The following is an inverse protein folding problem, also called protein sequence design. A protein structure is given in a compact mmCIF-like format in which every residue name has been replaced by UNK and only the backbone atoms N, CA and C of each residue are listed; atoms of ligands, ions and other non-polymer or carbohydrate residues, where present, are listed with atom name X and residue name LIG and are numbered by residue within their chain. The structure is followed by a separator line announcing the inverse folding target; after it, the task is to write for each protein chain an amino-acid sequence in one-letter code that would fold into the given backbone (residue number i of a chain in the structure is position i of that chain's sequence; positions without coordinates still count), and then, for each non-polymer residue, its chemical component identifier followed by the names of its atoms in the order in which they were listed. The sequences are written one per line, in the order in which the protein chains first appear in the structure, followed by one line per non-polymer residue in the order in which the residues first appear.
data_IF_256671247395
#
_entry.id   IF_256671247395
#
_cell.length_a   1.000
_cell.length_b   1.000
_cell.length_c   1.000
_cell.angle_alpha   90.00
_cell.angle_beta   90.00
_cell.angle_gamma   90.00
#
_symmetry.space_group_name_H-M   'P 1'
#
loop_
_entity.id
_entity.type
_entity.pdbx_description
1 polymer ?
#
# COMPACT_ATOMS: atom_id res chain seq x y z
N UNK A 1 16.54 5.75 15.20
CA UNK A 1 16.36 7.11 14.92
C UNK A 1 14.66 6.22 14.15
N UNK A 2 14.16 7.51 14.22
CA UNK A 2 12.90 6.98 13.08
C UNK A 2 13.01 7.86 11.49
N UNK A 3 12.99 7.06 10.36
CA UNK A 3 12.63 8.15 9.35
C UNK A 3 11.25 8.08 8.53
N UNK A 4 10.92 9.28 9.08
CA UNK A 4 9.64 9.51 8.25
C UNK A 4 10.19 10.40 6.98
N UNK A 5 9.34 9.74 5.94
CA UNK A 5 9.73 10.51 4.75
C UNK A 5 10.05 12.05 3.98
N UNK A 6 8.77 12.65 5.36
CA UNK A 6 9.28 14.43 5.44
C UNK A 6 10.21 14.44 5.86
N UNK A 7 11.33 13.80 6.79
CA UNK A 7 12.09 14.06 7.50
C UNK A 7 13.48 14.03 6.35
N UNK A 8 13.37 14.49 5.71
CA UNK A 8 15.01 14.14 4.23
C UNK A 8 16.58 14.50 5.29
N UNK A 9 16.33 14.94 6.46
CA UNK A 9 17.84 14.84 7.17
C UNK A 9 18.73 13.82 7.44
N UNK A 10 18.65 12.55 6.71
CA UNK A 10 19.10 11.49 6.74
C UNK A 10 20.48 11.53 5.69
N UNK A 11 21.62 11.34 6.11
CA UNK A 11 22.59 11.97 5.06
C UNK A 11 22.84 10.04 4.10
N UNK A 12 22.28 9.26 4.42
CA UNK A 12 22.74 8.19 3.72
C UNK A 12 21.49 7.20 3.24
N UNK A 13 20.31 7.74 2.96
CA UNK A 13 19.52 7.25 2.29
C UNK A 13 18.61 7.90 1.44
N UNK A 14 18.03 7.85 0.24
CA UNK A 14 17.21 8.42 -0.72
C UNK A 14 16.01 8.53 -0.53
N UNK A 15 15.32 9.28 -0.82
CA UNK A 15 13.73 9.22 -0.56
C UNK A 15 13.23 7.94 -1.28
N UNK A 16 13.90 7.28 -2.21
CA UNK A 16 13.41 6.18 -2.97
C UNK A 16 13.93 5.00 -1.69
N UNK A 17 14.85 4.90 -1.19
CA UNK A 17 15.31 3.55 -0.48
C UNK A 17 14.14 3.62 0.81
N UNK A 18 13.63 4.88 1.24
CA UNK A 18 12.78 5.53 2.28
C UNK A 18 11.22 4.77 2.09
N UNK A 19 11.03 5.48 0.28
CA UNK A 19 9.50 4.49 -0.03
C UNK A 19 9.81 3.08 -0.22
N UNK A 20 10.95 2.43 -0.74
CA UNK A 20 10.92 1.27 -0.38
C UNK A 20 10.98 0.23 0.67
N UNK A 21 10.74 1.28 1.76
CA UNK A 21 11.16 0.51 3.56
C UNK A 21 9.95 0.79 3.78
N UNK A 22 8.61 1.41 3.01
CA UNK A 22 7.84 2.04 3.84
C UNK A 22 6.32 0.80 4.03
N UNK A 23 6.61 0.06 2.97
CA UNK A 23 5.82 -1.35 3.15
C UNK A 23 5.87 -2.80 3.94
N UNK A 24 4.90 -3.50 3.86
CA UNK A 24 4.92 -4.62 4.59
C UNK A 24 4.14 -5.95 3.88
N UNK A 25 4.81 -6.61 4.01
CA UNK A 25 4.12 -8.45 3.10
C UNK A 25 3.40 -8.71 4.64
N UNK A 26 2.06 -8.44 4.18
CA UNK A 26 0.67 -9.59 4.87
C UNK A 26 0.65 -11.27 4.52
N UNK A 27 0.91 -11.83 5.41
CA UNK A 27 0.44 -13.48 4.83
C UNK A 27 -0.39 -13.88 5.92
N UNK A 28 -1.36 -14.91 5.06
CA UNK A 28 -2.58 -15.54 6.07
C UNK A 28 -2.64 -16.97 5.55
N UNK A 29 -3.12 -17.33 6.80
CA UNK A 29 -2.84 -18.87 7.03
C UNK A 29 -4.29 -19.98 6.98
N UNK A 30 -5.35 -19.67 6.84
CA UNK A 30 -6.74 -20.14 7.03
C UNK A 30 -6.96 -20.72 5.28
N UNK A 31 -8.48 -21.29 5.25
CA UNK A 31 -8.76 -21.39 4.36
C UNK A 31 -9.26 -20.21 2.98
N UNK A 32 -8.91 -19.11 3.31
CA UNK A 32 -8.96 -18.08 2.69
C UNK A 32 -7.67 -17.78 2.72
N UNK A 33 -6.49 -18.40 2.46
CA UNK A 33 -4.97 -17.83 2.14
C UNK A 33 -4.49 -17.36 1.49
N UNK A 34 -3.93 -16.25 1.73
CA UNK A 34 -3.31 -15.35 0.76
C UNK A 34 -2.32 -14.16 0.95
N UNK A 35 -2.30 -13.10 0.34
CA UNK A 35 -0.96 -12.15 0.32
C UNK A 35 -1.74 -10.77 0.46
N UNK A 36 -0.91 -9.63 1.13
CA UNK A 36 -1.62 -8.91 0.96
C UNK A 36 -0.73 -7.27 1.31
N UNK A 37 -0.31 -6.37 0.33
CA UNK A 37 0.57 -5.65 1.45
C UNK A 37 -0.07 -4.33 2.34
N UNK A 38 0.86 -4.38 2.95
CA UNK A 38 0.82 -2.82 4.00
C UNK A 38 1.98 -2.40 4.08
N UNK A 39 1.46 -1.03 4.85
CA UNK A 39 2.32 -0.03 4.62
C UNK A 39 2.50 0.89 5.86
N UNK A 40 3.45 1.46 6.60
CA UNK A 40 3.50 2.19 7.70
C UNK A 40 3.21 3.63 7.60
N UNK A 41 1.75 3.88 8.72
CA UNK A 41 1.30 5.22 8.89
C UNK A 41 2.15 6.08 10.14
N UNK A 42 2.49 7.08 10.06
CA UNK A 42 2.54 7.63 11.06
C UNK A 42 1.32 8.72 11.77
N UNK A 43 0.28 8.69 12.51
CA UNK A 43 -0.41 9.33 12.82
C UNK A 43 0.21 10.78 13.75
N UNK A 44 1.07 10.82 14.44
CA UNK A 44 1.58 12.02 15.16
C UNK A 44 3.39 11.98 15.29
N UNK A 45 3.69 12.25 14.10
CA UNK A 45 5.42 12.43 13.69
C UNK A 45 6.02 12.95 14.71
N UNK A 46 5.57 14.02 15.38
CA UNK A 46 6.04 15.07 16.53
C UNK A 46 6.38 14.19 17.34
N UNK A 47 5.60 13.07 17.79
CA UNK A 47 6.11 12.40 19.05
C UNK A 47 7.45 11.05 18.63
N UNK A 48 8.17 11.47 18.72
CA UNK A 48 9.59 10.98 18.40
C UNK A 48 10.12 9.37 19.02
N UNK A 49 9.38 9.73 19.98
CA UNK A 49 10.11 8.55 20.94
C UNK A 49 9.27 7.25 20.86
N UNK A 50 7.99 7.11 20.59
CA UNK A 50 6.95 5.84 21.05
C UNK A 50 6.65 5.67 19.40
N UNK A 51 6.66 4.27 19.57
CA UNK A 51 5.62 3.64 18.61
C UNK A 51 3.96 3.60 18.47
N UNK A 52 3.63 4.98 19.35
CA UNK A 52 2.10 4.64 19.95
C UNK A 52 1.47 5.76 18.79
N UNK A 53 1.59 5.75 17.71
CA UNK A 53 1.19 6.63 16.70
C UNK A 53 1.36 5.78 15.68
N UNK A 54 2.20 4.37 15.36
CA UNK A 54 2.72 4.05 14.25
C UNK A 54 1.72 2.72 14.21
N UNK A 55 1.12 2.69 12.64
CA UNK A 55 0.31 1.66 12.36
C UNK A 55 0.46 1.26 11.25
N UNK A 56 0.21 -0.22 10.99
CA UNK A 56 0.11 -0.39 9.54
C UNK A 56 -1.30 -0.48 9.05
N UNK A 57 -1.00 0.11 7.68
CA UNK A 57 -2.42 -0.27 7.05
C UNK A 57 -3.08 -0.63 5.77
N UNK A 58 -3.77 -0.96 5.72
CA UNK A 58 -4.36 -2.49 4.21
C UNK A 58 -5.85 -2.05 4.04
N UNK A 59 -6.23 -3.04 3.30
CA UNK A 59 -7.28 -3.22 2.85
C UNK A 59 -8.28 -3.91 4.25
N UNK A 60 -9.36 -4.03 4.65
CA UNK A 60 -10.02 -4.87 5.43
C UNK A 60 -10.45 -6.54 4.48
N UNK A 61 -10.29 -6.51 3.19
CA UNK A 61 -10.40 -7.60 3.16
C UNK A 61 -9.65 -8.50 2.96
N UNK A 62 -8.22 -8.21 3.25
CA UNK A 62 -7.07 -8.73 3.16
C UNK A 62 -7.11 -9.20 4.50
N UNK A 63 -7.72 -8.63 5.79
CA UNK A 63 -7.45 -9.41 7.05
C UNK A 63 -8.61 -10.26 7.38
N UNK A 64 -10.24 -9.93 6.96
CA UNK A 64 -11.18 -10.33 7.34
C UNK A 64 -11.45 -11.97 6.82
N UNK A 65 -12.23 -12.10 8.33
CA UNK A 65 -12.69 -14.01 8.89
C UNK A 65 -10.92 -14.60 9.30
N UNK A 66 -9.63 -14.00 8.93
CA UNK A 66 -8.44 -14.92 8.72
C UNK A 66 -8.29 -14.79 10.39
N UNK A 67 -7.98 -15.79 10.73
CA UNK A 67 -7.59 -16.38 12.30
C UNK A 67 -5.79 -16.25 12.26
N UNK A 68 -5.36 -16.77 11.62
CA UNK A 68 -3.76 -16.62 11.26
C UNK A 68 -2.89 -15.75 10.38
N UNK A 69 -2.01 -15.12 11.15
CA UNK A 69 -1.22 -14.61 9.80
C UNK A 69 0.20 -14.03 10.75
N UNK A 70 0.77 -13.22 9.26
CA UNK A 70 1.63 -13.07 9.64
C UNK A 70 2.25 -12.01 8.87
N UNK A 71 3.74 -11.44 9.33
CA UNK A 71 4.49 -9.91 8.05
C UNK A 71 6.09 -10.22 8.54
N UNK A 72 6.71 -9.85 7.94
CA UNK A 72 7.99 -9.85 7.85
C UNK A 72 8.66 -8.45 8.03
N UNK A 73 9.14 -7.86 9.11
CA UNK A 73 10.36 -6.90 9.29
C UNK A 73 11.26 -6.62 8.91
N UNK A 74 11.77 -5.84 8.47
CA UNK A 74 13.69 -5.92 8.47
C UNK A 74 14.07 -5.19 9.74
N UNK A 75 14.89 -6.04 10.31
CA UNK A 75 15.80 -5.80 11.46
C UNK A 75 16.88 -4.30 11.21
N UNK A 76 16.80 -3.71 12.62
CA UNK A 76 17.87 -2.40 12.02
C UNK A 76 18.87 -2.78 13.28
N UNK A 77 20.50 -2.09 12.40
CA UNK A 77 21.88 -1.81 13.32
C UNK A 77 21.68 -1.03 14.64
N UNK A 78 22.61 -1.06 15.41
CA UNK A 78 22.98 0.01 15.66
C UNK A 78 23.05 1.50 16.35
N UNK A 79 22.89 1.48 14.28
CA UNK A 79 23.02 3.39 14.26
C UNK A 79 21.36 3.21 13.59
N UNK A 80 20.79 2.70 13.83
CA UNK A 80 19.42 2.68 12.85
C UNK A 80 18.63 2.29 11.77
N UNK A 81 20.31 2.04 11.25
CA UNK A 81 20.41 1.32 9.54
C UNK A 81 19.79 0.15 9.44
N UNK A 82 19.38 -0.42 7.95
CA UNK A 82 18.60 -1.63 7.79
C UNK A 82 19.26 -2.62 7.74
N UNK A 83 19.30 -3.83 7.97
CA UNK A 83 19.89 -4.76 7.61
C UNK A 83 19.20 -5.69 6.92
N UNK A 84 19.38 -5.41 5.51
CA UNK A 84 18.33 -5.83 4.86
C UNK A 84 18.35 -7.52 4.53
N UNK A 85 19.12 -8.21 5.17
CA UNK A 85 19.51 -9.60 5.06
C UNK A 85 18.86 -10.27 6.34
N UNK A 86 18.24 -9.41 7.34
CA UNK A 86 18.39 -10.36 8.55
C UNK A 86 16.76 -9.37 8.96
N UNK A 87 15.81 -10.38 8.98
CA UNK A 87 14.51 -10.12 9.55
C UNK A 87 13.81 -10.53 10.98
N UNK A 88 12.35 -9.98 11.26
CA UNK A 88 12.25 -10.60 12.25
C UNK A 88 10.38 -11.17 11.67
N UNK A 89 10.16 -12.01 11.71
CA UNK A 89 8.83 -12.86 11.49
C UNK A 89 7.30 -12.43 12.85
N UNK A 90 7.00 -11.83 12.62
CA UNK A 90 5.61 -11.32 13.54
C UNK A 90 4.48 -12.18 12.91
N UNK A 91 4.42 -13.36 14.00
CA UNK A 91 3.01 -13.65 13.74
C UNK A 91 2.19 -13.93 14.61
N UNK A 92 0.86 -13.67 14.29
CA UNK A 92 -0.06 -13.31 15.17
C UNK A 92 -1.46 -14.13 15.05
N UNK A 93 -2.01 -15.40 16.07
CA UNK A 93 -3.24 -15.66 16.22
C UNK A 93 -4.27 -14.65 16.49
N UNK A 94 -5.46 -15.07 16.05
CA UNK A 94 -6.40 -14.09 16.20
C UNK A 94 -6.50 -13.03 14.98
N UNK A 95 -6.07 -13.04 14.15
CA UNK A 95 -5.27 -11.96 12.89
C UNK A 95 -6.12 -10.53 13.08
N UNK A 96 -7.24 -11.47 12.40
CA UNK A 96 -8.77 -9.62 12.24
C UNK A 96 -8.23 -9.14 13.70
N UNK A 97 -8.87 -9.57 14.64
CA UNK A 97 -8.83 -8.92 16.32
C UNK A 97 -7.72 -7.87 16.04
N UNK A 98 -6.72 -7.78 15.75
CA UNK A 98 -5.84 -7.11 16.05
C UNK A 98 -6.14 -6.04 14.94
N UNK A 99 -6.43 -5.67 14.10
CA UNK A 99 -6.77 -4.59 13.20
C UNK A 99 -7.87 -3.62 13.79
N UNK A 100 -8.43 -2.73 13.08
CA UNK A 100 -9.49 -1.74 13.75
C UNK A 100 -9.93 -1.30 12.06
N UNK A 101 -11.10 -1.71 11.86
CA UNK A 101 -12.08 -1.47 10.52
C UNK A 101 -11.80 -0.31 10.42
N UNK A 102 -12.07 0.56 9.02
CA UNK A 102 -12.95 1.89 8.83
C UNK A 102 -13.98 2.12 9.50
N UNK A 103 -14.24 3.27 10.50
CA UNK A 103 -15.30 3.53 11.09
C UNK A 103 -16.90 3.75 9.75
N UNK A 104 -16.28 3.75 8.25
CA UNK A 104 -17.41 3.72 7.47
C UNK A 104 -17.30 2.23 6.83
N UNK A 105 -18.21 1.29 6.71
CA UNK A 105 -17.90 -0.11 6.43
C UNK A 105 -17.88 -0.11 5.74
N UNK A 106 -18.50 0.93 4.61
CA UNK A 106 -18.45 0.76 2.57
C UNK A 106 -16.79 1.33 2.13
N UNK A 107 -16.32 1.49 3.79
CA UNK A 107 -14.72 2.42 2.81
C UNK A 107 -13.76 0.34 3.50
N UNK A 108 -13.21 0.09 2.40
CA UNK A 108 -12.49 -1.47 2.80
C UNK A 108 -11.19 -0.82 3.06
N UNK A 109 -10.97 -0.34 4.41
CA UNK A 109 -9.66 -0.49 4.98
C UNK A 109 -9.72 -0.56 6.51
N UNK A 110 -8.26 -0.79 7.10
CA UNK A 110 -8.04 -0.94 8.39
C UNK A 110 -6.82 -0.89 8.98
N UNK A 111 -6.37 -0.54 9.93
CA UNK A 111 -5.27 -0.14 9.91
C UNK A 111 -4.96 -1.30 11.58
N UNK A 112 -3.28 -1.65 11.88
CA UNK A 112 -3.02 -2.50 12.97
C UNK A 112 -2.15 -1.35 13.42
N UNK A 113 -2.60 -0.86 14.84
CA UNK A 113 -1.74 -0.12 15.68
C UNK A 113 -0.47 -1.18 15.51
N UNK A 114 0.65 -0.45 15.78
CA UNK A 114 2.18 -1.08 16.22
C UNK A 114 2.16 -1.58 17.94
N UNK A 115 1.41 -0.38 18.68
CA UNK A 115 1.21 -0.79 20.32
C UNK A 115 0.80 -1.60 20.40
N UNK A 116 -0.40 -2.13 19.87
CA UNK A 116 -0.94 -3.53 20.73
C UNK A 116 -0.60 -4.43 20.12
N UNK A 117 0.57 -4.74 19.51
CA UNK A 117 1.83 -5.71 18.90
C UNK A 117 3.08 -5.53 19.66
N UNK A 118 3.18 -4.75 20.22
CA UNK A 118 4.62 -4.05 21.10
C UNK A 118 5.40 -4.93 21.32
N UNK A 119 4.86 -5.80 22.37
CA UNK A 119 5.15 -6.85 23.44
C UNK A 119 5.39 -8.36 22.48
N UNK A 120 5.37 -8.42 21.08
CA UNK A 120 5.86 -9.54 20.77
C UNK A 120 6.94 -9.49 19.48
N UNK A 121 7.01 -7.84 19.46
CA UNK A 121 8.26 -7.08 19.10
C UNK A 121 9.30 -7.27 19.76
N UNK A 122 10.19 -8.27 19.68
CA UNK A 122 11.35 -8.72 20.71
C UNK A 122 12.58 -8.00 20.66
N UNK A 123 12.70 -7.61 19.09
CA UNK A 123 14.26 -7.14 18.38
C UNK A 123 13.63 -5.73 17.64
N UNK A 124 14.46 -4.44 17.64
CA UNK A 124 14.29 -3.37 16.94
C UNK A 124 14.21 -3.66 15.31
N UNK A 125 13.10 -2.90 14.78
CA UNK A 125 13.33 -3.13 13.57
C UNK A 125 13.43 -1.70 12.72
N UNK A 126 13.67 -1.94 11.38
CA UNK A 126 13.19 -0.74 10.40
C UNK A 126 12.27 -0.45 9.39
N UNK A 127 12.22 0.56 9.53
CA UNK A 127 10.87 0.86 8.93
C UNK A 127 10.63 2.45 8.61
N UNK A 128 10.46 2.92 7.31
CA UNK A 128 9.80 4.37 6.75
C UNK A 128 8.54 4.39 7.14
N UNK A 129 8.01 5.16 7.60
CA UNK A 129 6.49 5.76 7.54
C UNK A 129 6.29 7.00 6.50
N UNK A 130 4.50 6.60 5.66
CA UNK A 130 4.10 7.99 5.17
C UNK A 130 3.47 8.95 6.58
N UNK A 131 3.18 9.86 6.59
CA UNK A 131 2.45 10.99 7.77
C UNK A 131 1.18 11.53 7.08
N UNK A 132 0.61 12.30 7.70
CA UNK A 132 -0.13 13.32 6.79
C UNK A 132 -0.42 14.24 6.17
N UNK A 133 1.00 14.78 6.27
CA UNK A 133 1.81 15.77 5.33
C UNK A 133 2.38 15.19 4.23
N UNK A 134 2.00 13.98 4.00
CA UNK A 134 1.75 13.73 2.64
C UNK A 134 0.71 13.04 1.86
N UNK A 135 -0.14 13.31 2.39
CA UNK A 135 -1.93 13.33 1.83
C UNK A 135 -2.02 14.33 1.23
N UNK A 136 -2.20 14.70 -0.02
CA UNK A 136 -2.77 15.86 -0.92
C UNK A 136 -3.89 16.27 0.06
N UNK A 137 -3.55 18.07 0.00
CA UNK A 137 -4.59 18.82 0.78
C UNK A 137 -5.58 19.16 -0.83
N UNK A 138 -6.59 19.61 -0.26
CA UNK A 138 -7.87 20.18 -1.05
C UNK A 138 -7.42 20.85 -2.47
N UNK A 139 -6.07 21.54 -2.09
CA UNK A 139 -5.65 22.74 -3.11
C UNK A 139 -4.49 21.98 -3.94
N UNK A 140 -3.98 21.06 -3.28
CA UNK A 140 -2.79 20.46 -4.17
C UNK A 140 -3.80 19.14 -5.00
N UNK A 141 -4.79 18.65 -4.40
CA UNK A 141 -6.11 18.05 -5.15
C UNK A 141 -6.12 18.78 -6.60
N UNK A 142 -6.46 19.85 -6.17
CA UNK A 142 -7.14 20.89 -7.29
C UNK A 142 -6.37 20.95 -8.39
N UNK A 143 -5.01 21.02 -8.12
CA UNK A 143 -3.91 22.05 -8.53
C UNK A 143 -2.86 20.12 -9.57
N UNK A 144 -3.36 19.26 -9.17
CA UNK A 144 -3.47 17.91 -10.13
C UNK A 144 -3.77 18.33 -11.45
N UNK A 145 -2.95 17.44 -12.42
CA UNK A 145 -3.18 17.18 -13.89
C UNK A 145 -4.36 15.79 -14.18
N UNK A 146 -4.74 15.90 -14.62
CA UNK A 146 -5.68 14.74 -15.12
C UNK A 146 -5.07 13.41 -15.35
N UNK A 147 -4.06 13.55 -15.82
CA UNK A 147 -3.00 12.66 -16.06
C UNK A 147 -1.59 12.36 -15.25
N UNK A 148 -1.40 11.73 -13.92
CA UNK A 148 -0.04 12.18 -13.32
C UNK A 148 0.28 10.98 -13.24
N UNK A 149 1.38 10.72 -13.67
CA UNK A 149 2.14 9.48 -13.23
C UNK A 149 2.44 9.16 -11.36
N UNK A 150 2.49 7.96 -11.95
CA UNK A 150 2.44 7.29 -10.30
C UNK A 150 3.27 5.73 -10.09
N UNK A 151 3.74 5.82 -8.86
CA UNK A 151 4.44 4.51 -8.60
C UNK A 151 3.28 3.90 -7.55
N UNK A 152 3.41 2.36 -7.47
CA UNK A 152 2.32 1.53 -7.02
C UNK A 152 4.05 0.62 -6.41
N UNK A 153 3.88 0.38 -4.83
CA UNK A 153 4.35 -0.91 -3.99
C UNK A 153 3.72 -1.69 -3.74
N UNK A 154 3.96 -2.71 -3.39
CA UNK A 154 3.48 -4.07 -3.37
C UNK A 154 3.68 -5.50 -3.65
N UNK A 155 3.17 -6.48 -2.87
CA UNK A 155 3.77 -7.97 -2.97
C UNK A 155 3.17 -8.76 -3.81
N UNK A 156 2.59 -8.51 -5.17
CA UNK A 156 1.77 -9.02 -6.34
C UNK A 156 2.20 -10.57 -6.13
N UNK A 157 1.25 -11.25 -6.45
CA UNK A 157 1.25 -12.85 -6.26
C UNK A 157 1.79 -13.52 -5.28
N UNK A 158 2.06 -12.86 -4.18
CA UNK A 158 3.21 -12.79 -3.38
C UNK A 158 4.79 -13.02 -3.76
N UNK A 159 4.70 -12.00 -4.70
CA UNK A 159 6.69 -11.48 -5.23
C UNK A 159 6.79 -10.52 -4.61
N UNK A 160 7.97 -10.66 -4.28
CA UNK A 160 9.09 -9.89 -3.25
C UNK A 160 10.35 -10.18 -3.62
N UNK A 161 11.15 -9.19 -3.07
CA UNK A 161 12.86 -9.52 -3.29
C UNK A 161 12.95 -10.71 -1.45
N UNK A 162 12.92 -11.45 -1.83
CA UNK A 162 13.00 -12.83 -0.10
C UNK A 162 14.19 -12.24 0.44
N UNK A 163 15.14 -11.92 -0.11
CA UNK A 163 16.70 -12.03 0.22
C UNK A 163 16.83 -10.40 1.07
N UNK A 164 16.63 -9.18 0.72
CA UNK A 164 16.46 -8.03 1.06
C UNK A 164 14.57 -7.65 1.66
N UNK A 165 13.85 -8.20 1.57
CA UNK A 165 12.22 -8.15 2.07
C UNK A 165 12.39 -6.29 1.69
N UNK A 166 12.29 -6.68 0.21
CA UNK A 166 11.94 -5.27 -0.58
C UNK A 166 10.57 -5.74 -1.14
N UNK A 167 9.53 -4.61 -1.28
CA UNK A 167 8.53 -5.02 -2.31
C UNK A 167 9.14 -4.67 -4.01
N UNK A 168 8.04 -5.49 -4.69
CA UNK A 168 8.18 -5.18 -6.10
C UNK A 168 6.99 -3.31 -6.23
N UNK A 169 8.35 -2.59 -7.14
CA UNK A 169 7.60 -1.42 -7.62
C UNK A 169 7.23 -1.47 -8.70
N UNK A 170 5.89 -0.95 -8.94
CA UNK A 170 5.29 -0.89 -10.25
C UNK A 170 5.19 0.77 -10.30
N UNK A 171 5.64 1.11 -11.94
CA UNK A 171 5.14 2.44 -12.72
C UNK A 171 3.66 2.72 -13.17
N UNK A 172 3.38 3.59 -13.31
CA UNK A 172 1.61 3.56 -14.14
C UNK A 172 0.77 5.46 -14.10
N UNK A 173 0.34 5.21 -13.94
CA UNK A 173 -0.56 6.47 -14.18
C UNK A 173 -1.91 6.36 -14.37
N UNK A 174 -2.63 7.63 -13.86
CA UNK A 174 -3.81 7.78 -13.36
C UNK A 174 -4.82 7.66 -14.41
N UNK A 175 -5.45 6.71 -14.50
CA UNK A 175 -6.28 6.07 -15.52
C UNK A 175 -7.94 6.86 -15.56
N UNK A 176 -8.30 7.59 -14.11
CA UNK A 176 -9.42 8.65 -14.27
C UNK A 176 -8.91 10.00 -13.69
N UNK A 177 -9.75 11.04 -13.73
CA UNK A 177 -8.30 11.97 -13.36
C UNK A 177 -8.71 12.02 -11.83
N UNK A 178 -7.67 12.32 -11.10
CA UNK A 178 -7.66 12.36 -9.45
C UNK A 178 -8.80 13.21 -8.97
N UNK A 179 -9.18 14.21 -9.04
CA UNK A 179 -9.51 15.23 -8.71
C UNK A 179 -11.00 15.37 -8.78
N UNK A 180 -11.59 14.63 -9.49
CA UNK A 180 -13.10 13.99 -9.50
C UNK A 180 -13.33 12.52 -9.00
N UNK A 181 -14.62 12.42 -8.17
CA UNK A 181 -15.34 10.98 -8.18
C UNK A 181 -15.31 9.86 -8.97
N UNK A 182 -14.87 9.07 -8.65
CA UNK A 182 -15.26 7.65 -10.00
C UNK A 182 -16.64 7.26 -9.72
N UNK A 183 -17.25 7.29 -10.87
CA UNK A 183 -18.89 6.48 -10.38
C UNK A 183 -19.60 7.55 -9.01
N UNK A 184 -19.17 8.25 -8.65
CA UNK A 184 -19.75 9.44 -7.44
C UNK A 184 -18.83 8.74 -6.14
N UNK A 185 -18.08 8.06 -5.78
CA UNK A 185 -17.10 7.35 -5.06
C UNK A 185 -15.86 7.96 -4.91
N UNK A 186 -15.57 8.09 -3.71
CA UNK A 186 -14.04 8.67 -3.27
C UNK A 186 -13.23 8.49 -4.01
N UNK A 187 -12.94 7.86 -5.13
CA UNK A 187 -11.70 7.08 -5.83
C UNK A 187 -11.88 7.14 -7.38
N UNK A 188 -10.61 6.46 -7.68
CA UNK A 188 -10.14 6.73 -8.77
C UNK A 188 -9.38 5.58 -8.96
N UNK A 189 -9.34 5.42 -10.57
CA UNK A 189 -8.66 4.01 -11.04
C UNK A 189 -7.06 4.88 -11.54
N UNK A 190 -6.33 3.86 -11.93
CA UNK A 190 -4.92 3.78 -11.85
C UNK A 190 -4.57 2.62 -13.56
N UNK A 191 -3.42 3.64 -14.16
CA UNK A 191 -3.18 1.81 -15.13
C UNK A 191 -1.86 1.78 -14.69
N UNK A 192 -2.19 0.72 -14.16
CA UNK A 192 -0.89 0.05 -13.05
C UNK A 192 -1.66 -1.53 -13.43
N UNK A 193 -0.15 -2.70 -13.68
CA UNK A 193 -0.66 -4.07 -13.32
C UNK A 193 -0.71 -4.40 -12.04
N UNK A 194 -1.78 -4.54 -11.53
CA UNK A 194 -2.60 -5.06 -10.43
C UNK A 194 -2.98 -6.37 -10.38
N UNK A 195 -2.51 -7.00 -9.10
CA UNK A 195 -2.38 -8.38 -9.25
C UNK A 195 -2.91 -8.94 -7.93
N UNK A 196 -3.33 -10.59 -7.51
CA UNK A 196 -3.91 -10.50 -6.41
C UNK A 196 -2.53 -10.32 -5.09
N UNK A 197 -2.82 -9.72 -3.75
CA UNK A 197 -1.56 -9.42 -2.84
C UNK A 197 -1.05 -8.02 -3.15
N UNK A 198 -1.65 -7.38 -4.25
CA UNK A 198 -1.18 -5.96 -4.84
C UNK A 198 -2.19 -5.13 -3.33
N UNK A 199 -3.60 -5.25 -2.89
CA UNK A 199 -4.13 -5.02 -1.78
C UNK A 199 -3.90 -4.68 -0.99
N UNK A 200 -4.01 -2.93 -0.62
CA UNK A 200 -3.20 -2.23 0.73
C UNK A 200 -1.96 -2.17 -0.11
N UNK A 201 -1.30 -1.92 -1.37
CA UNK A 201 -0.35 -0.91 -1.94
C UNK A 201 -0.87 0.24 -2.19
N UNK A 202 0.32 1.17 -1.65
CA UNK A 202 0.75 2.51 -1.67
C UNK A 202 0.66 3.23 -2.76
N UNK A 203 -0.48 4.34 -3.52
CA UNK A 203 0.12 4.88 -4.62
C UNK A 203 0.23 6.08 -4.13
N UNK A 204 1.70 5.98 -4.74
CA UNK A 204 2.49 7.94 -4.83
C UNK A 204 2.78 8.05 -6.26
N UNK A 205 2.35 9.68 -6.50
CA UNK A 205 2.76 10.29 -6.98
C UNK A 205 4.35 10.86 -6.75
N UNK A 206 5.22 10.68 -7.48
CA UNK A 206 6.93 10.67 -7.39
C UNK A 206 7.67 11.06 -8.38
N UNK A 207 7.41 12.69 -8.07
CA UNK A 207 8.46 13.25 -9.44
C UNK A 207 9.89 13.87 -8.53
N UNK A 208 10.67 13.28 -10.27
CA UNK A 208 12.39 13.98 -9.52
C UNK A 208 12.44 15.11 -10.21
N UNK A 209 13.13 16.60 -10.36
CA UNK A 209 13.35 17.96 -10.92
C UNK A 209 12.57 18.67 -10.90
N UNK A 210 11.14 17.68 -11.76
CA UNK A 210 10.36 18.93 -12.28
C UNK A 210 9.07 18.20 -12.34
N UNK A 211 8.04 18.68 -12.40
CA UNK A 211 6.67 18.30 -12.56
C UNK A 211 5.96 20.17 -13.45
N UNK A 212 4.41 19.33 -13.96
CA UNK A 212 3.54 20.55 -14.54
C UNK A 212 2.14 20.24 -13.50
N UNK A 213 1.67 21.67 -13.30
CA UNK A 213 0.50 21.73 -12.74
C UNK A 213 -0.49 21.41 -14.00
N UNK A 214 -1.96 21.33 -13.28
CA UNK A 214 -3.49 21.50 -14.72
C UNK A 214 -3.08 22.45 -15.27
N UNK A 215 -2.40 23.95 -14.83
CA UNK A 215 -2.22 24.81 -15.95
C UNK A 215 -0.87 25.02 -16.67
N UNK A 216 -0.31 23.68 -16.59
CA UNK A 216 1.00 23.79 -17.24
C UNK A 216 1.92 24.45 -16.78
N UNK A 217 1.88 25.17 -15.47
CA UNK A 217 3.26 25.64 -15.21
C UNK A 217 3.86 24.62 -14.63
N UNK A 218 5.78 25.06 -14.75
CA UNK A 218 6.48 24.33 -14.87
C UNK A 218 7.01 24.70 -13.16
N UNK A 219 6.87 23.55 -12.32
CA UNK A 219 7.43 23.46 -11.38
C UNK A 219 8.94 22.35 -11.27
N UNK A 220 10.08 23.63 -10.79
CA UNK A 220 11.10 22.86 -10.20
C UNK A 220 11.55 22.50 -9.06
N UNK A 221 11.67 21.27 -8.14
CA UNK A 221 11.55 20.32 -7.50
C UNK A 221 12.88 19.34 -7.15
N UNK A 222 13.28 19.09 -6.09
CA UNK A 222 14.27 18.24 -5.40
C UNK A 222 13.57 16.86 -5.81
N UNK A 223 11.89 16.60 -5.28
CA UNK A 223 11.50 15.83 -5.37
C UNK A 223 9.67 15.95 -5.08
N UNK A 224 8.78 15.63 -5.38
CA UNK A 224 7.56 15.76 -5.34
C UNK A 224 6.84 14.51 -4.71
N UNK A 225 6.28 13.90 -3.74
CA UNK A 225 5.97 12.97 -2.86
C UNK A 225 4.62 13.05 -2.56
N UNK A 226 3.35 12.51 -3.36
CA UNK A 226 2.07 12.63 -2.38
C UNK A 226 1.57 11.34 -2.28
N UNK A 227 1.26 11.02 -1.03
CA UNK A 227 0.42 9.55 -0.81
C UNK A 227 -1.21 9.88 -1.62
N UNK A 228 -1.35 9.55 -2.83
CA UNK A 228 -2.57 9.38 -3.21
C UNK A 228 -3.71 8.95 -3.01
N UNK A 229 -3.17 7.62 -2.94
CA UNK A 229 -4.25 6.70 -2.63
C UNK A 229 -3.93 5.41 -2.34
N UNK A 230 -4.98 4.18 -1.87
CA UNK A 230 -4.61 2.85 -1.57
C UNK A 230 -5.08 1.71 -2.98
N UNK A 231 -4.53 0.70 -3.17
CA UNK A 231 -4.95 -0.03 -4.04
C UNK A 231 -5.77 -0.98 -3.12
N UNK A 232 -7.09 -1.27 -3.66
CA UNK A 232 -7.96 -2.26 -3.34
C UNK A 232 -8.52 -3.35 -4.23
N UNK A 233 -8.78 -3.30 -5.50
CA UNK A 233 -9.14 -3.56 -6.17
C UNK A 233 -8.60 -3.60 -7.82
N UNK A 234 -8.55 -5.44 -8.50
CA UNK A 234 -8.14 -5.49 -9.77
C UNK A 234 -9.42 -5.52 -10.64
N UNK A 235 -9.79 -4.87 -11.51
CA UNK A 235 -11.01 -5.25 -12.31
C UNK A 235 -10.83 -6.51 -13.16
N UNK A 236 -11.41 -7.46 -13.40
CA UNK A 236 -10.73 -8.65 -14.03
C UNK A 236 -11.51 -8.52 -15.19
N UNK A 237 -11.32 -9.61 -16.34
CA UNK A 237 -12.48 -9.70 -17.32
C UNK A 237 -12.07 -11.59 -17.66
N UNK A 238 -13.14 -12.13 -17.64
CA UNK A 238 -13.95 -13.15 -17.64
C UNK A 238 -13.53 -13.30 -18.98
N UNK A 239 -12.79 -14.45 -18.94
CA UNK A 239 -12.37 -14.84 -20.46
C UNK A 239 -12.99 -16.49 -20.88
N UNK A 240 -14.39 -16.60 -21.69
CA UNK A 240 -14.37 -17.96 -21.77
C UNK A 240 -14.13 -18.61 -23.15
N UNK A 241 -13.75 -19.50 -23.11
CA UNK A 241 -12.85 -20.76 -23.95
C UNK A 241 -13.62 -22.29 -23.84
N UNK A 242 -13.63 -22.61 -25.44
CA UNK A 242 -14.78 -23.71 -25.44
C UNK A 242 -12.86 -25.14 -26.00
N UNK A 243 -13.72 -26.02 -25.52
CA UNK A 243 -12.49 -27.07 -25.91
C UNK A 243 -13.74 -27.94 -26.36
N UNK A 244 -13.65 -27.92 -28.01
CA UNK A 244 -14.31 -29.26 -28.58
C UNK A 244 -13.60 -30.41 -28.79
N UNK A 245 -13.97 -31.03 -27.88
CA UNK A 245 -13.72 -32.34 -28.18
C UNK A 245 -14.49 -33.20 -29.48
N UNK A 246 -13.91 -33.90 -30.49
CA UNK A 246 -14.50 -33.96 -32.13
C UNK A 246 -15.48 -35.40 -32.23
N UNK A 247 -15.36 -36.20 -31.13
CA UNK A 247 -16.11 -37.44 -30.98
C UNK A 247 -17.46 -37.40 -29.77
N UNK A 248 -17.63 -36.04 -29.28
CA UNK A 248 -18.96 -36.38 -28.23
C UNK A 248 -19.23 -34.75 -28.44
N UNK A 249 -20.46 -34.39 -28.60
CA UNK A 249 -21.37 -33.53 -28.29
C UNK A 249 -21.56 -32.89 -27.02
N UNK A 250 -20.73 -32.48 -26.40
CA UNK A 250 -20.38 -32.21 -24.90
C UNK A 250 -19.31 -30.70 -25.38
N UNK A 251 -20.21 -29.47 -24.93
CA UNK A 251 -19.62 -27.96 -24.99
C UNK A 251 -19.04 -28.42 -23.55
N UNK A 252 -18.10 -28.13 -23.28
CA UNK A 252 -17.02 -28.34 -22.00
C UNK A 252 -16.61 -26.31 -22.12
N UNK A 253 -17.23 -25.44 -21.34
CA UNK A 253 -16.89 -24.12 -21.23
C UNK A 253 -15.97 -24.14 -20.10
N UNK A 254 -14.31 -23.85 -20.52
CA UNK A 254 -13.57 -22.93 -19.02
C UNK A 254 -13.69 -21.34 -19.42
N UNK A 255 -13.98 -20.84 -18.26
CA UNK A 255 -13.85 -19.63 -17.78
C UNK A 255 -12.64 -19.56 -16.89
N UNK A 256 -11.73 -18.18 -17.66
CA UNK A 256 -10.43 -17.70 -16.45
C UNK A 256 -10.83 -16.45 -16.48
N UNK A 257 -10.34 -15.53 -15.60
CA UNK A 257 -9.94 -14.46 -15.13
C UNK A 257 -8.98 -13.70 -15.73
N UNK A 258 -9.05 -12.82 -16.38
CA UNK A 258 -7.41 -12.41 -16.48
C UNK A 258 -7.47 -10.68 -16.08
N UNK A 259 -6.13 -10.04 -15.29
CA UNK A 259 -6.09 -8.96 -14.86
C UNK A 259 -6.35 -8.08 -16.32
N UNK A 260 -6.61 -6.72 -16.45
CA UNK A 260 -6.86 -5.71 -17.72
C UNK A 260 -5.82 -4.54 -16.99
N UNK A 261 -5.18 -5.17 -16.30
CA UNK A 261 -3.99 -3.93 -15.49
C UNK A 261 -4.60 -2.53 -15.13
N UNK A 262 -6.09 -2.61 -14.82
CA UNK A 262 -6.38 -1.36 -14.09
C UNK A 262 -6.43 -1.73 -12.63
N UNK A 263 -6.53 -0.96 -11.66
CA UNK A 263 -6.54 -0.71 -9.85
C UNK A 263 -7.52 0.39 -9.95
N UNK A 264 -8.50 0.42 -9.03
CA UNK A 264 -9.28 0.79 -8.32
C UNK A 264 -8.91 1.30 -6.91
N UNK A 265 -8.65 2.42 -6.58
CA UNK A 265 -8.19 3.14 -5.49
C UNK A 265 -8.89 3.71 -4.48
N UNK A 266 -9.17 3.65 -3.27
CA UNK A 266 -9.31 4.72 -2.30
C UNK A 266 -8.81 5.82 -1.78
N UNK A 267 -8.97 7.05 -1.80
CA UNK A 267 -8.81 8.04 -1.78
C UNK A 267 -7.75 8.19 -0.52
N UNK A 268 -6.26 8.32 -0.37
CA UNK A 268 -5.50 8.45 0.92
C UNK A 268 -6.36 9.55 2.08
N UNK A 269 -6.93 10.46 1.56
CA UNK A 269 -7.84 10.81 2.71
C UNK A 269 -8.19 10.62 3.86
N UNK A 270 -8.79 9.09 3.38
CA UNK A 270 -9.43 8.00 4.47
C UNK A 270 -8.88 7.48 5.29
N UNK A 271 -7.31 7.88 5.09
CA UNK A 271 -6.62 7.53 6.58
C UNK A 271 -7.07 8.29 7.23
N UNK A 272 -7.24 9.79 6.97
CA UNK A 272 -7.08 10.49 8.34
C UNK A 272 -8.36 10.45 9.26
N UNK A 273 -9.30 9.19 9.07
CA UNK A 273 -10.87 9.31 9.34
C UNK A 273 -10.66 7.90 10.66
N UNK A 274 -9.11 7.61 10.61
CA UNK A 274 -8.53 6.69 11.96
C UNK A 274 -8.11 7.81 13.12
N UNK A 275 -7.76 8.89 12.84
CA UNK A 275 -7.59 9.96 13.78
C UNK A 275 -8.34 9.60 15.43
N UNK A 276 -7.85 9.48 16.41
CA UNK A 276 -8.30 9.25 17.75
C UNK A 276 -8.43 7.60 17.82
N UNK A 277 -8.50 7.12 16.76
CA UNK A 277 -8.40 5.41 17.40
C UNK A 277 -7.55 4.97 17.59
N UNK A 278 -6.37 5.59 17.28
CA UNK A 278 -4.76 5.07 18.04
C UNK A 278 -4.45 5.74 19.48
#
# INVERSE_FOLDING_TARGET
MRKNLSDTTSADMSISDLISSSTVRIETFDQNSGTGTGFFFDFDPQTQETLDSLAIVTNWHVVEEVQNGQFILTKKDKNGEPINTEHLTIFLDKFESHWIPHPDPEIDLCILPIKSIKHLIKEDFFYASFDASLIPSQEEIESLCAIEEIIMLGYPDGLWDTYNNKPIVRKGITATNPRLTYCGDEEFLIDAASFPGSSGSPILIYNIGQYLDKNDNHYFVKYRVILLGILYEGPQYNAEGTIERVAIKKKNIVTTQIPINLGAAINSSKILDFEGLI
#
